data_IF_101575328139
#
_entry.id   IF_101575328139
#
_cell.length_a   1.000
_cell.length_b   1.000
_cell.length_c   1.000
_cell.angle_alpha   90.00
_cell.angle_beta   90.00
_cell.angle_gamma   90.00
#
_symmetry.space_group_name_H-M   'P 1'
#
loop_
_entity.id
_entity.type
_entity.pdbx_description
1 polymer ?
#
# COMPACT_ATOMS: atom_id res chain seq x y z
N UNK A 1 -9.67 -12.77 -13.01
CA UNK A 1 -8.62 -13.44 -14.21
C UNK A 1 -8.91 -11.72 -15.18
N UNK A 2 -7.27 -11.16 -15.42
CA UNK A 2 -7.25 -10.06 -15.48
C UNK A 2 -7.14 -9.83 -16.74
N UNK A 3 -7.47 -9.17 -17.87
CA UNK A 3 -7.47 -9.43 -19.87
C UNK A 3 -6.74 -8.02 -20.24
N UNK A 4 -5.13 -8.07 -19.09
CA UNK A 4 -4.33 -7.00 -19.77
C UNK A 4 -4.25 -7.09 -20.91
N UNK A 5 -3.64 -8.63 -21.80
CA UNK A 5 -3.05 -8.52 -23.08
C UNK A 5 -4.65 -8.33 -23.82
N UNK A 6 -5.84 -8.81 -23.97
CA UNK A 6 -7.28 -8.18 -24.34
C UNK A 6 -6.97 -7.10 -24.73
N UNK A 7 -7.54 -5.74 -23.30
CA UNK A 7 -7.35 -4.76 -23.35
C UNK A 7 -6.02 -3.73 -23.97
N UNK A 8 -4.80 -4.60 -23.74
CA UNK A 8 -3.33 -3.69 -24.05
C UNK A 8 -3.65 -4.38 -26.26
N UNK A 9 -3.95 -4.97 -26.72
CA UNK A 9 -4.44 -5.45 -27.84
C UNK A 9 -5.70 -4.26 -28.94
N UNK A 10 -6.40 -4.40 -27.94
CA UNK A 10 -7.57 -2.87 -28.26
C UNK A 10 -6.90 -1.80 -28.11
N UNK A 11 -6.35 -1.39 -27.57
CA UNK A 11 -5.36 0.07 -27.10
C UNK A 11 -4.73 0.49 -27.99
N UNK A 12 -3.21 -0.60 -28.49
CA UNK A 12 -1.99 0.21 -29.22
C UNK A 12 -1.96 -1.24 -30.69
N UNK A 13 -2.99 -2.04 -30.72
CA UNK A 13 -3.03 -2.86 -31.48
C UNK A 13 -2.03 -3.83 -31.25
N UNK A 14 -2.27 -5.23 -32.44
CA UNK A 14 -1.35 -6.65 -32.74
C UNK A 14 0.31 -6.00 -32.31
N UNK A 15 0.36 -5.19 -33.05
CA UNK A 15 2.45 -4.89 -34.19
C UNK A 15 2.65 -4.67 -32.86
N UNK A 16 2.47 -3.53 -32.13
CA UNK A 16 2.93 -2.43 -30.99
C UNK A 16 2.91 -3.23 -29.81
N UNK A 17 2.21 -4.27 -29.89
CA UNK A 17 2.41 -5.42 -28.46
C UNK A 17 3.04 -6.18 -28.59
N UNK A 18 3.63 -6.87 -29.77
CA UNK A 18 4.62 -7.44 -29.83
C UNK A 18 5.84 -6.76 -29.90
N UNK A 19 6.25 -6.00 -29.93
CA UNK A 19 7.49 -5.26 -29.77
C UNK A 19 7.49 -4.73 -28.52
N UNK A 20 6.75 -4.80 -27.42
CA UNK A 20 7.09 -4.38 -26.03
C UNK A 20 7.66 -5.30 -25.40
N UNK A 21 8.69 -4.43 -24.55
CA UNK A 21 9.48 -5.64 -23.59
C UNK A 21 9.04 -6.26 -22.78
N UNK A 22 8.42 -6.16 -21.80
CA UNK A 22 7.54 -6.91 -21.27
C UNK A 22 6.03 -6.03 -21.21
N UNK A 23 5.03 -6.92 -20.63
CA UNK A 23 3.92 -6.68 -20.29
C UNK A 23 4.08 -6.83 -18.16
N UNK A 24 3.51 -5.78 -17.71
CA UNK A 24 3.43 -6.29 -16.10
C UNK A 24 2.07 -6.01 -16.09
N UNK A 25 1.92 -6.55 -14.92
CA UNK A 25 0.34 -7.20 -14.29
C UNK A 25 0.28 -6.85 -12.87
N UNK A 26 -0.84 -6.98 -12.14
CA UNK A 26 -0.91 -6.61 -10.59
C UNK A 26 -0.15 -7.43 -9.80
N UNK A 27 0.75 -8.88 -10.33
CA UNK A 27 1.72 -9.89 -9.21
C UNK A 27 3.32 -8.87 -9.87
N UNK A 28 3.68 -7.56 -10.10
CA UNK A 28 4.62 -7.09 -10.28
C UNK A 28 4.15 -5.79 -9.07
N UNK A 29 3.34 -5.32 -8.88
CA UNK A 29 3.07 -4.35 -8.09
C UNK A 29 3.02 -4.90 -6.26
N UNK A 30 3.59 -3.82 -5.80
CA UNK A 30 3.74 -3.87 -4.17
C UNK A 30 2.21 -4.01 -3.99
N UNK A 31 1.38 -4.89 -3.31
CA UNK A 31 0.57 -4.95 -2.44
C UNK A 31 0.38 -4.60 -1.12
N UNK A 32 -0.06 -3.39 -0.53
CA UNK A 32 0.14 -2.59 0.47
C UNK A 32 -0.84 -3.13 1.27
N UNK A 33 -1.73 -4.34 1.82
CA UNK A 33 -2.76 -4.41 2.65
C UNK A 33 -3.62 -3.94 2.98
N UNK A 34 -3.51 -2.29 2.07
CA UNK A 34 -4.10 -1.46 2.89
C UNK A 34 -5.50 -1.12 2.07
N UNK A 35 -6.39 -0.06 1.94
CA UNK A 35 -7.35 0.27 1.13
C UNK A 35 -6.70 1.62 0.28
N UNK A 36 -6.95 2.10 -0.60
CA UNK A 36 -6.33 3.46 -1.22
C UNK A 36 -7.26 4.55 -0.62
N UNK A 37 -6.81 6.23 -0.66
CA UNK A 37 -7.39 7.00 0.10
C UNK A 37 -8.21 7.74 -0.63
N UNK A 38 -8.45 7.73 -2.40
CA UNK A 38 -9.42 7.70 -3.25
C UNK A 38 -10.82 6.88 -3.28
N UNK A 39 -10.54 5.35 -2.52
CA UNK A 39 -11.72 4.42 -2.85
C UNK A 39 -11.49 3.47 -1.83
N UNK A 40 -11.85 3.44 -0.50
CA UNK A 40 -12.17 2.50 0.25
C UNK A 40 -12.19 1.25 0.16
N UNK A 41 -12.79 0.85 -1.19
CA UNK A 41 -13.01 -0.54 -1.66
C UNK A 41 -11.79 -0.94 -2.61
N UNK A 42 -11.05 -0.08 -3.23
CA UNK A 42 -10.03 -0.15 -3.89
C UNK A 42 -8.18 -0.50 -3.38
N UNK A 43 -7.87 -1.55 -3.41
CA UNK A 43 -6.41 -2.10 -2.55
C UNK A 43 -5.35 -1.11 -3.24
N UNK A 44 -4.56 -0.87 -2.31
CA UNK A 44 -3.89 -0.16 -2.42
C UNK A 44 -2.40 -0.69 -2.85
N UNK A 45 -1.70 -0.10 -4.64
CA UNK A 45 -0.61 -0.99 -4.57
C UNK A 45 0.30 -0.46 -5.07
N UNK A 46 1.73 -0.12 -4.80
CA UNK A 46 2.66 0.79 -5.39
C UNK A 46 3.52 -0.63 -6.69
N UNK A 47 3.89 0.79 -7.95
CA UNK A 47 4.27 0.07 -9.24
C UNK A 47 6.24 0.52 -8.67
N UNK A 48 7.17 0.07 -7.68
CA UNK A 48 7.97 -0.29 -7.72
C UNK A 48 9.04 -0.65 -9.08
N UNK A 49 9.66 0.35 -9.26
CA UNK A 49 10.61 0.46 -10.54
C UNK A 49 12.01 -1.37 -10.24
N UNK A 50 11.91 -0.94 -9.13
CA UNK A 50 12.97 -2.10 -8.80
C UNK A 50 13.28 -3.53 -9.26
N UNK A 51 11.70 -3.67 -9.18
CA UNK A 51 11.31 -5.24 -9.84
C UNK A 51 11.98 -5.18 -11.51
N UNK A 52 11.41 -4.37 -12.57
CA UNK A 52 11.19 -4.08 -13.51
C UNK A 52 13.40 -3.90 -13.66
N UNK A 53 13.99 -3.35 -13.40
CA UNK A 53 15.39 -3.93 -12.74
C UNK A 53 16.11 -4.30 -12.66
N UNK A 54 15.40 -5.50 -11.88
CA UNK A 54 15.97 -6.66 -11.61
C UNK A 54 15.43 -7.53 -12.42
N UNK A 55 14.33 -7.42 -13.34
CA UNK A 55 13.67 -8.57 -14.34
C UNK A 55 13.90 -8.51 -15.90
N UNK A 56 14.02 -6.69 -15.96
CA UNK A 56 14.13 -6.79 -17.24
C UNK A 56 15.54 -6.54 -17.77
N UNK A 57 16.34 -7.72 -18.56
CA UNK A 57 17.73 -7.72 -18.86
C UNK A 57 17.40 -6.97 -20.50
N UNK A 58 16.84 -7.35 -21.47
CA UNK A 58 17.14 -6.82 -22.58
C UNK A 58 17.07 -5.36 -22.94
N UNK A 59 17.54 -5.02 -23.38
CA UNK A 59 17.70 -3.32 -23.56
C UNK A 59 18.38 -2.79 -22.47
N UNK A 60 18.99 -3.26 -21.33
CA UNK A 60 19.27 -2.58 -19.95
C UNK A 60 20.81 -2.43 -20.05
N UNK A 61 21.21 -2.71 -18.88
CA UNK A 61 20.99 -2.14 -17.67
C UNK A 61 20.04 -1.20 -17.29
N UNK A 62 19.11 -1.47 -17.16
CA UNK A 62 17.88 -0.47 -16.30
C UNK A 62 17.99 0.38 -14.77
N UNK A 63 17.85 1.73 -14.63
CA UNK A 63 18.01 2.02 -13.39
C UNK A 63 17.28 3.64 -13.05
N UNK A 64 17.38 4.11 -11.95
CA UNK A 64 16.55 5.33 -11.57
C UNK A 64 17.01 6.67 -12.63
N UNK A 65 18.29 6.46 -13.54
CA UNK A 65 18.49 7.37 -14.36
C UNK A 65 18.17 7.28 -16.04
N UNK A 66 17.95 6.02 -16.21
CA UNK A 66 17.50 5.80 -17.26
C UNK A 66 16.05 4.98 -17.52
N UNK A 67 15.51 4.86 -16.52
CA UNK A 67 13.66 4.88 -16.04
C UNK A 67 13.00 5.87 -16.03
N UNK A 68 11.83 5.79 -16.77
CA UNK A 68 10.47 6.98 -16.13
C UNK A 68 9.56 6.13 -16.05
N UNK A 69 8.50 6.06 -15.26
CA UNK A 69 7.18 5.84 -14.82
C UNK A 69 6.01 6.67 -15.09
N UNK A 70 5.15 6.65 -16.38
CA UNK A 70 4.36 7.92 -16.22
C UNK A 70 2.85 6.75 -15.53
N UNK A 71 2.17 7.67 -14.70
CA UNK A 71 1.02 6.80 -14.09
C UNK A 71 0.25 8.50 -14.19
N UNK A 72 -1.19 8.06 -13.61
CA UNK A 72 -2.23 8.89 -13.07
C UNK A 72 -2.25 9.08 -12.09
N UNK A 73 -1.78 8.34 -11.26
CA UNK A 73 -1.58 8.78 -9.60
C UNK A 73 -0.25 8.35 -9.00
N UNK A 74 -0.22 9.89 -8.27
CA UNK A 74 1.06 10.00 -7.71
C UNK A 74 1.81 8.84 -6.63
N UNK A 75 0.75 8.41 -5.84
CA UNK A 75 1.43 7.16 -4.89
C UNK A 75 1.75 5.87 -5.40
N UNK A 76 1.65 5.95 -6.97
CA UNK A 76 2.03 4.30 -7.14
C UNK A 76 3.74 4.13 -7.33
N UNK A 77 4.01 5.56 -7.30
CA UNK A 77 5.49 5.93 -7.48
C UNK A 77 6.34 6.21 -6.20
N UNK A 78 5.40 5.73 -5.19
CA UNK A 78 5.82 6.37 -3.90
C UNK A 78 7.13 5.85 -3.59
N UNK A 79 7.70 4.26 -3.67
CA UNK A 79 8.96 3.52 -3.30
C UNK A 79 9.91 3.93 -4.40
N UNK A 80 9.68 4.73 -5.69
CA UNK A 80 10.14 4.77 -6.15
C UNK A 80 11.65 5.95 -5.64
N UNK A 81 12.70 6.04 -6.23
CA UNK A 81 13.78 7.20 -6.40
C UNK A 81 12.67 8.54 -6.73
N UNK A 82 13.30 9.94 -6.31
CA UNK A 82 12.91 10.76 -6.39
C UNK A 82 12.78 11.18 -8.09
N UNK A 83 12.12 11.50 -8.56
CA UNK A 83 12.45 12.16 -10.37
C UNK A 83 12.44 11.05 -11.69
N UNK A 84 12.32 9.95 -10.86
CA UNK A 84 11.61 8.58 -11.98
C UNK A 84 10.40 8.45 -12.14
N UNK A 85 9.59 9.40 -12.18
CA UNK A 85 8.06 9.31 -12.54
C UNK A 85 7.26 10.96 -13.08
N UNK A 86 6.44 10.75 -13.74
CA UNK A 86 5.45 11.47 -14.28
C UNK A 86 4.30 11.67 -13.83
N UNK A 87 3.48 12.24 -13.85
CA UNK A 87 1.47 12.48 -13.49
C UNK A 87 0.85 12.58 -14.06
N UNK A 88 0.66 12.42 -15.46
CA UNK A 88 -0.22 12.87 -16.08
C UNK A 88 -1.96 13.26 -15.96
N UNK A 89 -2.56 14.09 -16.07
CA UNK A 89 -4.46 14.22 -15.88
C UNK A 89 -4.69 12.72 -15.71
N UNK A 90 -5.79 12.24 -15.17
CA UNK A 90 -6.22 10.96 -15.55
C UNK A 90 -6.78 11.11 -17.00
N UNK A 91 -7.02 10.08 -18.07
CA UNK A 91 -7.81 10.11 -18.83
C UNK A 91 -9.40 9.90 -18.67
N UNK A 92 -10.55 10.63 -19.09
CA UNK A 92 -11.85 11.02 -18.72
C UNK A 92 -12.49 10.77 -20.47
N UNK A 93 -13.19 9.51 -20.81
CA UNK A 93 -13.63 9.40 -22.10
C UNK A 93 -14.96 10.64 -22.40
N UNK A 94 -15.11 11.00 -21.35
CA UNK A 94 -16.13 12.50 -21.51
C UNK A 94 -15.21 13.27 -21.45
N UNK A 95 -14.19 13.59 -21.79
CA UNK A 95 -13.17 14.89 -22.22
C UNK A 95 -13.21 14.90 -23.80
N UNK A 96 -13.68 15.31 -24.42
CA UNK A 96 -13.57 15.40 -25.83
C UNK A 96 -12.39 16.34 -26.54
N UNK A 97 -11.95 17.28 -25.54
CA UNK A 97 -10.66 17.64 -25.82
C UNK A 97 -9.28 17.32 -25.47
N UNK A 98 -9.31 16.10 -24.61
CA UNK A 98 -8.21 15.01 -24.67
C UNK A 98 -7.23 15.22 -25.84
N UNK A 99 -5.86 15.64 -25.86
CA UNK A 99 -5.09 15.42 -26.65
C UNK A 99 -3.71 15.34 -25.74
N UNK A 100 -3.82 14.81 -24.78
CA UNK A 100 -2.27 13.92 -24.30
C UNK A 100 -1.96 13.53 -24.88
N UNK A 101 -2.22 12.32 -25.70
CA UNK A 101 -1.25 11.76 -26.50
C UNK A 101 -1.48 11.87 -27.53
N UNK A 102 -1.41 13.43 -28.24
CA UNK A 102 -1.18 14.04 -29.39
C UNK A 102 0.57 13.66 -29.54
N UNK A 103 0.87 13.20 -30.56
CA UNK A 103 2.12 13.07 -30.89
C UNK A 103 2.76 14.45 -31.04
N UNK A 104 2.38 15.71 -31.90
CA UNK A 104 2.62 16.84 -31.55
C UNK A 104 2.33 17.65 -29.91
N UNK A 105 1.72 16.96 -29.20
CA UNK A 105 1.13 17.56 -28.18
C UNK A 105 3.02 17.81 -26.94
N UNK A 106 2.39 18.15 -25.60
CA UNK A 106 3.37 18.43 -24.86
C UNK A 106 4.32 17.65 -24.64
N UNK A 107 2.88 15.79 -23.86
CA UNK A 107 3.90 15.24 -23.41
C UNK A 107 4.67 14.53 -24.11
N UNK A 108 4.50 14.20 -25.64
CA UNK A 108 5.49 13.97 -27.31
C UNK A 108 6.37 14.89 -26.92
N UNK A 109 5.77 15.69 -26.49
CA UNK A 109 7.72 16.64 -26.42
C UNK A 109 8.74 16.21 -25.24
N UNK A 110 7.61 16.26 -24.44
CA UNK A 110 8.43 15.90 -22.95
C UNK A 110 9.15 14.72 -23.10
N UNK A 111 8.48 13.84 -23.70
CA UNK A 111 9.30 12.48 -23.97
C UNK A 111 10.52 12.64 -25.05
N UNK A 112 10.56 13.80 -25.79
CA UNK A 112 11.37 14.03 -26.77
C UNK A 112 12.82 14.35 -25.95
N UNK A 113 12.80 15.22 -24.73
CA UNK A 113 13.91 15.47 -24.21
C UNK A 113 13.93 14.75 -23.22
N UNK A 114 13.32 13.54 -22.45
CA UNK A 114 13.72 12.44 -21.69
C UNK A 114 14.55 11.79 -22.64
N UNK A 115 13.94 11.16 -23.90
CA UNK A 115 15.14 10.20 -24.63
C UNK A 115 16.39 10.87 -24.98
N UNK A 116 16.75 12.46 -25.00
CA UNK A 116 18.43 12.98 -25.18
C UNK A 116 18.21 13.00 -23.45
N UNK A 117 18.09 13.30 -22.62
CA UNK A 117 18.50 13.71 -21.65
C UNK A 117 19.46 11.99 -21.01
N UNK A 118 20.53 12.75 -20.45
CA UNK A 118 21.91 11.86 -19.84
C UNK A 118 21.19 11.07 -18.64
N UNK A 119 20.12 12.00 -17.89
CA UNK A 119 19.89 11.31 -16.52
C UNK A 119 18.56 12.15 -16.35
N UNK A 120 17.47 10.54 -16.79
CA UNK A 120 16.13 11.26 -16.60
C UNK A 120 15.99 11.49 -14.88
N UNK A 121 16.27 11.47 -13.99
CA UNK A 121 16.28 12.19 -13.13
C UNK A 121 16.27 13.65 -12.77
N UNK A 122 17.22 13.89 -13.19
CA UNK A 122 17.97 15.16 -13.12
C UNK A 122 16.92 15.82 -14.23
N UNK A 123 16.76 15.41 -15.58
CA UNK A 123 15.70 16.24 -16.24
C UNK A 123 14.41 16.54 -15.92
N UNK A 124 13.61 15.07 -15.21
CA UNK A 124 12.44 15.44 -14.37
C UNK A 124 12.04 16.47 -13.22
N UNK A 125 13.32 16.80 -12.43
CA UNK A 125 13.60 17.81 -11.62
C UNK A 125 13.57 19.26 -11.49
N UNK A 126 14.02 18.96 -13.34
CA UNK A 126 14.09 20.75 -13.88
C UNK A 126 12.40 20.86 -14.48
N UNK A 127 11.98 19.52 -15.25
CA UNK A 127 10.74 19.89 -16.41
C UNK A 127 9.71 19.21 -15.91
N UNK A 128 8.67 19.99 -14.79
CA UNK A 128 7.65 19.25 -14.25
C UNK A 128 6.58 19.20 -15.11
N UNK A 129 5.83 17.85 -15.11
CA UNK A 129 5.37 17.36 -15.88
C UNK A 129 3.72 16.95 -15.00
N UNK A 130 2.45 17.26 -15.13
CA UNK A 130 0.90 16.95 -14.42
C UNK A 130 1.44 17.00 -13.26
N UNK A 131 0.39 16.43 -11.80
CA UNK A 131 0.18 16.05 -10.76
C UNK A 131 1.65 16.03 -10.25
N UNK A 132 1.84 16.61 -8.64
CA UNK A 132 3.21 16.84 -8.03
C UNK A 132 2.62 15.10 -7.30
N UNK A 133 4.48 14.39 -7.35
CA UNK A 133 5.06 13.23 -6.39
C UNK A 133 4.53 13.63 -5.19
N UNK A 134 4.37 12.40 -4.05
CA UNK A 134 3.85 12.52 -2.97
C UNK A 134 5.40 12.70 -2.20
N UNK A 135 5.75 13.90 -1.80
CA UNK A 135 7.05 13.85 -1.30
C UNK A 135 6.62 14.66 0.19
N UNK A 136 7.34 14.67 1.43
CA UNK A 136 7.40 14.95 2.39
C UNK A 136 6.21 16.16 2.48
N UNK A 137 6.45 17.32 1.91
CA UNK A 137 5.90 18.48 1.66
C UNK A 137 4.44 18.22 1.52
N UNK A 138 3.72 16.83 0.95
CA UNK A 138 2.56 16.71 0.36
C UNK A 138 1.57 16.63 1.31
N UNK A 139 0.27 16.98 1.20
CA UNK A 139 -0.78 16.50 2.19
C UNK A 139 -0.88 15.30 2.52
N UNK A 140 -0.69 13.95 1.56
CA UNK A 140 -1.13 13.38 1.99
C UNK A 140 0.30 12.13 2.34
N UNK A 141 0.88 12.03 2.51
CA UNK A 141 2.61 12.18 2.90
C UNK A 141 2.55 11.37 4.63
N UNK A 142 2.13 11.88 5.16
CA UNK A 142 1.68 10.87 6.86
C UNK A 142 0.71 9.55 6.22
N UNK A 143 -0.17 9.79 5.57
CA UNK A 143 -0.45 8.24 5.38
C UNK A 143 0.16 7.38 4.53
N UNK A 144 0.69 7.43 3.14
CA UNK A 144 1.60 7.12 2.66
C UNK A 144 3.01 6.38 3.23
N UNK A 145 3.87 7.29 3.71
CA UNK A 145 4.87 7.09 4.93
C UNK A 145 4.72 6.05 5.76
N UNK A 146 3.27 6.13 6.61
CA UNK A 146 3.01 4.90 7.52
C UNK A 146 3.18 3.63 6.56
N UNK A 147 2.35 3.75 5.49
CA UNK A 147 2.30 2.81 4.90
C UNK A 147 3.48 1.83 4.19
N UNK A 148 4.77 2.80 3.83
CA UNK A 148 6.10 2.43 3.39
C UNK A 148 6.50 1.49 4.61
N UNK A 149 6.65 2.05 5.82
CA UNK A 149 7.32 1.23 6.66
C UNK A 149 6.80 0.22 7.18
N UNK A 150 5.71 0.02 6.96
CA UNK A 150 4.55 -1.87 7.04
C UNK A 150 5.24 -3.23 6.56
N UNK A 151 6.14 -4.29 7.60
CA UNK A 151 7.37 -4.98 7.74
C UNK A 151 6.52 -5.98 7.01
N UNK A 152 5.70 -5.92 5.90
CA UNK A 152 4.59 -7.53 5.47
C UNK A 152 3.60 -7.62 6.78
N UNK A 153 3.27 -8.79 6.32
CA UNK A 153 1.89 -8.91 7.31
C UNK A 153 2.80 -9.47 8.46
N UNK A 154 1.10 -8.64 8.79
CA UNK A 154 1.40 -8.51 10.53
C UNK A 154 1.30 -10.24 11.33
N UNK A 155 2.75 -9.69 12.08
CA UNK A 155 2.50 -11.32 12.83
C UNK A 155 1.34 -11.77 13.34
N UNK A 156 0.81 -12.73 13.62
CA UNK A 156 -0.05 -13.94 14.77
C UNK A 156 0.70 -13.83 15.88
N UNK A 157 -0.19 -12.81 16.94
CA UNK A 157 0.20 -12.72 18.22
C UNK A 157 -1.33 -13.89 18.98
N UNK A 158 -1.13 -14.98 19.68
CA UNK A 158 -1.87 -15.68 20.08
C UNK A 158 -1.97 -15.62 22.07
N UNK A 159 -2.92 -15.19 22.35
CA UNK A 159 -2.41 -14.76 23.69
C UNK A 159 -4.06 -15.34 24.89
N UNK A 160 -3.74 -15.81 25.80
CA UNK A 160 -4.40 -16.37 26.86
C UNK A 160 -5.63 -15.46 27.46
N UNK A 161 -6.53 -15.96 27.56
CA UNK A 161 -7.65 -14.90 28.55
C UNK A 161 -7.77 -14.63 29.56
N UNK A 162 -7.60 -16.04 30.52
CA UNK A 162 -7.38 -15.68 32.11
C UNK A 162 -6.11 -15.93 32.20
N UNK A 163 -6.16 -15.18 33.63
CA UNK A 163 -4.62 -15.03 34.05
C UNK A 163 -3.75 -13.66 33.22
N UNK A 164 -4.49 -13.42 31.80
CA UNK A 164 -3.35 -12.24 31.52
C UNK A 164 -4.65 -10.74 30.69
N UNK A 165 -5.51 -11.38 30.27
CA UNK A 165 -6.35 -9.95 30.28
C UNK A 165 -7.67 -9.56 31.35
N UNK A 166 -7.73 -11.28 31.82
CA UNK A 166 -9.06 -10.83 32.90
C UNK A 166 -8.40 -12.38 33.90
N UNK A 167 -9.05 -11.76 35.36
CA UNK A 167 -9.29 -13.14 36.56
C UNK A 167 -10.13 -13.23 36.40
N UNK A 168 -10.77 -14.72 36.34
CA UNK A 168 -12.21 -15.45 37.06
C UNK A 168 -12.26 -15.85 37.67
N UNK A 169 -12.94 -16.14 38.87
CA UNK A 169 -13.28 -16.09 40.24
C UNK A 169 -14.39 -17.24 40.04
N UNK A 170 -14.79 -18.15 40.86
CA UNK A 170 -15.56 -18.84 40.84
C UNK A 170 -15.96 -18.06 42.40
N UNK A 171 -17.40 -17.44 42.20
CA UNK A 171 -18.01 -16.66 43.30
C UNK A 171 -18.26 -17.60 44.84
N UNK A 172 -17.90 -18.77 44.55
CA UNK A 172 -18.60 -19.99 45.85
C UNK A 172 -16.98 -20.32 46.53
N UNK A 173 -16.15 -20.29 45.29
CA UNK A 173 -14.58 -19.91 46.04
C UNK A 173 -14.39 -18.61 47.19
N UNK A 174 -14.90 -18.56 47.78
CA UNK A 174 -14.72 -17.29 48.95
C UNK A 174 -13.20 -16.69 49.06
N UNK A 175 -12.41 -17.84 49.09
CA UNK A 175 -10.83 -17.55 49.83
C UNK A 175 -10.43 -16.97 48.29
N UNK A 176 -10.58 -16.95 47.36
CA UNK A 176 -9.84 -16.68 46.13
C UNK A 176 -10.55 -15.36 45.54
N UNK A 177 -11.71 -14.67 46.18
CA UNK A 177 -12.03 -13.66 46.21
C UNK A 177 -11.30 -12.56 46.43
N UNK A 178 -10.59 -11.98 45.57
CA UNK A 178 -9.81 -10.18 46.40
C UNK A 178 -10.75 -9.61 47.40
N UNK A 179 -10.03 -9.62 48.67
CA UNK A 179 -10.67 -8.86 49.85
C UNK A 179 -10.95 -7.12 49.56
N UNK A 180 -10.05 -6.78 48.77
CA UNK A 180 -9.59 -5.69 48.88
C UNK A 180 -10.29 -4.43 47.52
N UNK A 181 -10.33 -5.74 46.30
CA UNK A 181 -11.00 -5.25 45.22
C UNK A 181 -12.59 -6.03 44.81
N UNK A 182 -13.41 -4.79 44.55
CA UNK A 182 -14.68 -5.42 44.50
C UNK A 182 -14.27 -6.05 42.46
N UNK A 183 -15.18 -6.79 42.36
CA UNK A 183 -15.27 -7.64 40.82
C UNK A 183 -15.77 -6.40 39.76
N UNK A 184 -15.33 -6.55 38.97
CA UNK A 184 -15.63 -5.32 37.80
C UNK A 184 -17.25 -5.29 37.13
N UNK A 185 -17.39 -7.01 36.97
CA UNK A 185 -18.58 -7.75 36.11
C UNK A 185 -18.66 -9.04 36.98
N UNK A 186 -19.89 -9.80 36.45
CA UNK A 186 -20.40 -11.33 37.34
C UNK A 186 -20.68 -11.89 35.45
N UNK A 187 -20.24 -12.86 35.13
CA UNK A 187 -20.72 -13.72 34.57
C UNK A 187 -20.90 -15.05 34.59
N UNK A 188 -22.01 -15.67 35.06
CA UNK A 188 -22.72 -17.09 34.95
C UNK A 188 -21.85 -17.08 37.11
N UNK A 189 -21.56 -17.95 37.09
CA UNK A 189 -20.98 -18.67 38.32
C UNK A 189 -19.33 -17.85 38.54
N UNK A 190 -19.02 -17.08 37.71
CA UNK A 190 -17.50 -16.39 38.15
C UNK A 190 -17.46 -14.81 38.35
N UNK A 191 -16.63 -14.38 39.04
CA UNK A 191 -16.63 -13.08 39.05
C UNK A 191 -15.71 -12.86 38.22
N UNK A 192 -15.24 -11.36 37.86
CA UNK A 192 -14.47 -11.30 36.79
C UNK A 192 -13.70 -10.18 37.31
N UNK A 193 -12.56 -9.86 36.86
CA UNK A 193 -11.17 -8.89 37.38
C UNK A 193 -10.73 -8.89 36.17
N UNK A 194 -11.11 -7.42 35.36
CA UNK A 194 -10.15 -7.30 34.42
C UNK A 194 -8.93 -6.68 34.80
N UNK A 195 -7.96 -6.92 33.57
CA UNK A 195 -6.69 -6.17 34.10
C UNK A 195 -6.39 -4.83 33.50
N UNK A 196 -5.93 -3.48 34.30
CA UNK A 196 -5.34 -2.59 34.33
C UNK A 196 -5.02 -2.75 32.68
N UNK A 197 -5.13 -1.06 32.16
CA UNK A 197 -4.81 -1.10 30.34
C UNK A 197 -5.11 -2.04 29.22
N UNK A 198 -6.16 -3.03 30.09
CA UNK A 198 -6.10 -4.41 29.06
C UNK A 198 -6.70 -3.77 27.77
N UNK A 199 -7.49 -2.74 27.28
CA UNK A 199 -8.08 -2.32 26.23
C UNK A 199 -7.00 -1.31 25.25
N UNK A 200 -6.19 -0.37 25.97
CA UNK A 200 -5.22 -0.11 25.50
C UNK A 200 -3.84 -0.71 25.04
N UNK A 201 -4.01 -1.95 25.72
CA UNK A 201 -3.12 -3.10 25.02
C UNK A 201 -3.47 -4.00 24.03
N UNK A 202 -4.96 -4.41 24.31
CA UNK A 202 -5.43 -4.29 22.92
C UNK A 202 -5.93 -3.89 21.92
N UNK A 203 -6.10 -1.99 21.84
CA UNK A 203 -5.83 -1.16 20.51
C UNK A 203 -4.27 -1.17 20.31
N UNK A 204 -2.90 -1.56 21.04
CA UNK A 204 -1.79 -1.09 20.65
C UNK A 204 -1.34 -2.41 19.80
N UNK A 205 -1.96 -3.86 20.42
CA UNK A 205 -1.61 -4.85 19.69
C UNK A 205 -2.50 -5.21 18.27
N UNK A 206 -3.87 -5.05 18.58
CA UNK A 206 -4.85 -4.91 16.88
C UNK A 206 -3.92 -4.01 16.15
N UNK A 207 -3.69 -3.21 16.29
CA UNK A 207 -2.98 -2.13 15.21
C UNK A 207 -1.85 -3.05 14.84
N UNK A 208 -0.96 -4.03 15.06
CA UNK A 208 0.16 -4.54 14.92
C UNK A 208 0.43 -5.63 14.04
N UNK A 209 -0.28 -6.05 14.58
CA UNK A 209 -0.60 -7.75 14.94
C UNK A 209 -1.73 -8.22 14.82
N UNK A 210 -1.74 -9.58 13.82
CA UNK A 210 -3.25 -10.34 14.08
C UNK A 210 -3.36 -10.68 15.16
N UNK A 211 -4.50 -10.91 15.56
CA UNK A 211 -5.00 -11.34 17.07
C UNK A 211 -5.83 -12.70 17.12
N UNK A 212 -5.05 -13.33 18.05
CA UNK A 212 -6.09 -14.61 18.91
C UNK A 212 -6.02 -15.11 20.36
N UNK A 213 -7.35 -14.95 20.66
CA UNK A 213 -7.36 -15.41 22.10
C UNK A 213 -7.32 -17.03 22.00
N UNK A 214 -7.04 -17.48 22.79
CA UNK A 214 -6.69 -18.98 23.18
C UNK A 214 -7.08 -19.43 24.42
N UNK A 215 -7.77 -20.10 25.02
CA UNK A 215 -8.41 -19.92 26.15
C UNK A 215 -8.27 -21.92 26.72
N UNK A 216 -8.02 -22.60 27.89
CA UNK A 216 -8.58 -23.51 28.21
C UNK A 216 -9.37 -24.38 28.80
N UNK A 217 -10.59 -23.17 28.62
CA UNK A 217 -11.93 -22.73 29.65
C UNK A 217 -13.12 -23.55 28.29
N UNK A 218 -13.67 -24.50 28.67
CA UNK A 218 -14.39 -24.92 27.66
C UNK A 218 -15.80 -24.10 27.32
N UNK A 219 -16.30 -24.15 25.80
CA UNK A 219 -17.28 -23.18 25.50
C UNK A 219 -18.71 -23.25 25.88
#
# INVERSE_FOLDING_TARGET
RHNVLGALTYAIGEESKNKLLFVGNQDHCRNTGFKSLENKEKPLFFKPLTYVWKSVTKGGPYSASNTLLIDDKPYKAFLNPPNTAIFPKSYDPEDKEDRLLDPNGELCNYLKGVAEAEDVQSYVKTNNFGLTAITNAHTDWTFYSRIRYNPGPKKLLIMNLNGFLIRRVYYLDTRAIPEFRKADDKYGAFFLYKREFSEEFMKFCLERFEVGIWSSAQK
#
